data_IF_963009126644
#
_entry.id   IF_963009126644
#
_cell.length_a   1.000
_cell.length_b   1.000
_cell.length_c   1.000
_cell.angle_alpha   90.00
_cell.angle_beta   90.00
_cell.angle_gamma   90.00
#
_symmetry.space_group_name_H-M   'P 1'
#
loop_
_entity.id
_entity.type
_entity.pdbx_description
1 polymer ?
#
# COMPACT_ATOMS: atom_id res chain seq x y z
N UNK A 1 20.10 12.18 -21.91
CA UNK A 1 18.68 11.84 -21.15
C UNK A 1 19.70 10.70 -20.21
N UNK A 2 21.00 10.31 -20.27
CA UNK A 2 21.09 8.51 -19.92
C UNK A 2 21.69 9.41 -18.44
N UNK A 3 22.28 10.56 -17.94
CA UNK A 3 22.83 11.23 -16.89
C UNK A 3 22.11 11.02 -16.02
N UNK A 4 20.60 11.45 -15.94
CA UNK A 4 20.24 12.38 -14.32
C UNK A 4 19.28 10.21 -14.18
N UNK A 5 19.08 9.46 -15.14
CA UNK A 5 18.55 8.05 -14.59
C UNK A 5 19.46 7.27 -13.93
N UNK A 6 21.01 7.02 -14.00
CA UNK A 6 21.94 6.69 -13.45
C UNK A 6 22.23 6.65 -11.63
N UNK A 7 22.11 7.96 -11.50
CA UNK A 7 22.39 9.06 -10.38
C UNK A 7 20.94 8.98 -9.64
N UNK A 8 19.73 8.81 -10.55
CA UNK A 8 18.23 7.87 -9.72
C UNK A 8 17.88 6.82 -9.10
N UNK A 9 18.53 5.89 -9.97
CA UNK A 9 18.84 4.43 -9.61
C UNK A 9 19.74 4.36 -8.82
N UNK A 10 20.63 4.55 -7.81
CA UNK A 10 21.48 4.89 -7.10
C UNK A 10 20.87 5.80 -5.63
N UNK A 11 19.90 6.86 -5.77
CA UNK A 11 19.19 6.91 -4.81
C UNK A 11 17.90 6.19 -4.40
N UNK A 12 17.41 5.55 -5.21
CA UNK A 12 16.02 4.72 -5.09
C UNK A 12 16.40 3.63 -4.66
N UNK A 13 17.97 3.39 -4.63
CA UNK A 13 18.16 1.71 -4.12
C UNK A 13 18.42 1.47 -2.72
N UNK A 14 18.63 2.70 -1.30
CA UNK A 14 19.21 2.43 -0.39
C UNK A 14 18.59 2.24 0.58
N UNK A 15 17.58 2.37 0.73
CA UNK A 15 16.16 2.54 1.83
C UNK A 15 14.78 1.76 1.48
N UNK A 16 14.13 0.65 1.94
CA UNK A 16 12.81 0.63 1.73
C UNK A 16 12.26 1.42 2.56
N UNK A 17 10.97 1.94 2.55
CA UNK A 17 9.58 2.73 2.89
C UNK A 17 8.37 1.69 2.94
N UNK A 18 7.36 1.98 3.98
CA UNK A 18 6.26 2.23 3.98
C UNK A 18 5.91 2.80 3.52
N UNK A 19 4.50 2.15 2.59
CA UNK A 19 3.31 3.59 1.57
C UNK A 19 1.83 3.11 2.79
N UNK A 20 1.88 2.16 3.49
CA UNK A 20 0.39 2.12 4.51
C UNK A 20 1.29 2.84 5.94
N UNK A 21 0.52 2.46 6.85
CA UNK A 21 0.32 3.44 8.43
C UNK A 21 -0.46 4.58 8.91
N UNK A 22 -1.57 4.28 9.66
CA UNK A 22 -2.37 4.98 10.32
C UNK A 22 -1.44 6.04 11.69
N UNK A 23 -0.59 4.60 12.05
CA UNK A 23 -0.45 4.69 13.17
C UNK A 23 1.33 5.08 13.29
N UNK A 24 1.84 5.29 14.20
CA UNK A 24 3.32 4.80 14.99
C UNK A 24 3.68 4.38 15.96
N UNK A 25 4.86 3.62 15.70
CA UNK A 25 5.44 3.02 14.93
C UNK A 25 4.36 2.46 13.79
N UNK A 26 4.39 2.32 12.46
CA UNK A 26 4.26 1.43 11.66
C UNK A 26 3.81 0.23 11.65
N UNK A 27 2.78 -0.58 11.76
CA UNK A 27 3.33 -2.63 11.61
C UNK A 27 2.92 -2.73 10.08
N UNK A 28 3.16 -1.95 9.67
CA UNK A 28 3.07 -2.05 8.33
C UNK A 28 4.65 -2.55 7.90
N UNK A 29 4.57 -3.60 6.57
CA UNK A 29 6.04 -3.52 5.62
C UNK A 29 7.07 -2.58 5.72
N UNK A 30 8.19 -2.53 5.48
CA UNK A 30 8.82 -1.24 4.74
C UNK A 30 9.35 -2.05 3.42
N UNK A 31 8.54 -2.29 2.76
CA UNK A 31 8.76 -2.84 1.11
C UNK A 31 8.63 -2.64 -0.11
N UNK A 32 8.95 -1.13 -0.06
CA UNK A 32 7.96 -0.69 -1.25
C UNK A 32 9.42 0.28 -1.60
N UNK A 33 9.74 0.25 -2.83
CA UNK A 33 11.05 1.72 -3.41
C UNK A 33 10.21 2.10 -4.39
N UNK A 34 10.91 3.12 -4.73
CA UNK A 34 10.34 4.34 -5.16
C UNK A 34 10.06 3.78 -7.22
N UNK A 35 10.75 2.80 -7.31
CA UNK A 35 10.72 2.27 -8.07
C UNK A 35 11.74 0.94 -7.64
N UNK A 36 11.04 -0.37 -8.18
CA UNK A 36 11.48 -1.55 -7.52
C UNK A 36 11.88 -2.30 -9.44
N UNK A 37 12.57 -3.07 -9.23
CA UNK A 37 13.21 -3.58 -9.89
C UNK A 37 12.35 -4.89 -10.28
N UNK A 38 11.24 -5.28 -9.66
CA UNK A 38 10.25 -6.49 -9.07
C UNK A 38 9.35 -5.67 -9.48
N UNK A 39 8.60 -6.22 -10.02
CA UNK A 39 6.82 -5.83 -10.35
C UNK A 39 5.99 -6.76 -10.13
N UNK A 40 5.15 -6.55 -8.68
CA UNK A 40 4.48 -7.40 -8.15
C UNK A 40 2.61 -7.43 -8.40
N UNK A 41 2.24 -6.51 -9.04
CA UNK A 41 0.95 -6.32 -9.25
C UNK A 41 0.52 -5.80 -10.62
N UNK A 42 -0.54 -5.91 -11.69
CA UNK A 42 -1.41 -4.89 -12.63
C UNK A 42 -0.95 -3.62 -12.34
N UNK A 43 -0.25 -2.53 -12.40
CA UNK A 43 -0.35 -0.95 -11.86
C UNK A 43 0.82 -0.99 -10.84
N UNK A 44 1.67 -1.70 -10.78
CA UNK A 44 2.92 -1.51 -10.08
C UNK A 44 3.60 -0.27 -10.74
N UNK A 45 4.43 0.52 -10.57
CA UNK A 45 5.27 1.52 -11.33
C UNK A 45 6.60 0.73 -12.06
N UNK A 46 6.50 1.14 -13.39
CA UNK A 46 7.88 0.86 -13.95
C UNK A 46 8.70 1.75 -14.17
N UNK A 47 8.33 2.89 -14.58
CA UNK A 47 9.10 4.12 -15.32
C UNK A 47 7.99 5.20 -15.09
N UNK A 48 9.01 6.57 -14.69
CA UNK A 48 8.44 7.88 -14.52
C UNK A 48 8.78 8.34 -15.60
N UNK A 49 7.69 9.23 -16.42
CA UNK A 49 8.22 9.74 -17.42
C UNK A 49 8.07 11.50 -16.88
N UNK A 50 8.95 12.35 -17.04
CA UNK A 50 8.56 13.89 -17.20
C UNK A 50 8.62 14.92 -18.24
N UNK A 51 7.63 14.89 -18.48
CA UNK A 51 7.75 16.11 -19.50
C UNK A 51 7.14 17.86 -19.47
N UNK A 52 7.40 18.40 -20.28
CA UNK A 52 6.68 20.00 -20.00
C UNK A 52 5.34 20.08 -19.77
N UNK A 53 4.33 18.71 -20.70
CA UNK A 53 2.92 18.42 -20.82
C UNK A 53 2.53 17.13 -21.03
N UNK A 54 1.44 17.33 -20.50
CA UNK A 54 0.91 15.53 -20.57
C UNK A 54 1.20 14.87 -21.90
N UNK A 55 0.61 15.62 -22.77
CA UNK A 55 0.84 15.47 -24.41
C UNK A 55 1.84 14.80 -24.76
N UNK A 56 3.19 15.36 -24.42
CA UNK A 56 4.65 15.15 -24.69
C UNK A 56 4.35 13.71 -23.86
N UNK A 57 4.61 13.77 -22.61
CA UNK A 57 5.06 12.11 -21.91
C UNK A 57 4.07 11.53 -22.21
N UNK A 58 2.83 11.56 -22.84
CA UNK A 58 2.08 10.37 -23.37
C UNK A 58 3.09 9.73 -24.71
N UNK A 59 3.43 10.66 -25.64
CA UNK A 59 3.95 10.39 -26.99
C UNK A 59 5.45 9.50 -26.28
N UNK A 60 5.86 9.90 -25.28
CA UNK A 60 7.17 9.12 -24.78
C UNK A 60 7.04 8.07 -23.55
N UNK A 61 5.77 7.28 -23.45
CA UNK A 61 5.97 6.13 -22.87
C UNK A 61 5.60 5.20 -23.82
N UNK A 62 5.71 5.25 -24.99
CA UNK A 62 5.64 3.80 -26.12
C UNK A 62 7.14 3.71 -26.55
N UNK A 63 8.11 4.61 -26.55
CA UNK A 63 9.61 4.47 -26.50
C UNK A 63 10.35 3.57 -25.75
N UNK A 64 9.34 3.60 -24.39
CA UNK A 64 10.18 3.14 -23.58
C UNK A 64 9.71 1.47 -23.35
N UNK A 65 10.61 0.81 -23.55
CA UNK A 65 11.03 -0.97 -24.16
C UNK A 65 11.13 -1.24 -22.66
N UNK A 66 10.27 -2.44 -22.09
CA UNK A 66 10.52 -3.05 -20.72
C UNK A 66 10.10 -4.71 -21.27
N UNK A 67 11.83 -5.64 -20.58
CA UNK A 67 11.28 -7.17 -21.17
C UNK A 67 11.12 -7.08 -19.30
N UNK A 68 10.46 -8.20 -19.21
CA UNK A 68 10.00 -8.92 -17.91
C UNK A 68 10.66 -10.43 -18.03
N UNK A 69 11.20 -11.01 -16.78
CA UNK A 69 10.97 -12.62 -16.72
C UNK A 69 9.73 -12.58 -15.63
N UNK A 70 9.02 -13.72 -16.46
CA UNK A 70 7.45 -13.36 -15.87
C UNK A 70 7.78 -14.55 -14.94
N UNK A 71 7.22 -14.32 -13.44
CA UNK A 71 7.53 -15.64 -12.81
C UNK A 71 5.94 -16.10 -12.67
N UNK A 72 5.67 -17.21 -12.12
CA UNK A 72 4.31 -17.59 -11.78
C UNK A 72 3.31 -17.30 -10.71
N UNK A 73 2.43 -16.56 -10.98
CA UNK A 73 1.75 -15.42 -10.54
C UNK A 73 0.60 -16.47 -9.18
N UNK A 74 0.83 -15.44 -7.97
CA UNK A 74 0.00 -16.04 -6.76
C UNK A 74 -1.25 -15.63 -6.46
N UNK A 75 -2.36 -16.13 -6.89
CA UNK A 75 -3.48 -15.98 -7.37
C UNK A 75 -4.57 -15.92 -6.18
N UNK A 76 -4.01 -17.05 -5.10
CA UNK A 76 -5.31 -17.80 -4.64
C UNK A 76 -4.59 -17.64 -3.15
N UNK A 77 -5.62 -16.74 -1.92
CA UNK A 77 -5.15 -16.84 -1.15
C UNK A 77 -5.11 -18.04 -0.07
N UNK A 78 -5.47 -19.04 -0.64
CA UNK A 78 -5.66 -20.20 0.23
C UNK A 78 -3.97 -21.17 -0.31
N UNK A 79 -3.61 -20.98 -1.71
CA UNK A 79 -2.25 -21.91 -2.31
C UNK A 79 -1.08 -20.97 -1.91
N UNK A 80 -1.49 -19.90 -1.65
CA UNK A 80 -0.51 -18.51 -1.10
C UNK A 80 0.83 -18.74 -0.41
N UNK A 81 0.28 -19.38 0.81
CA UNK A 81 1.39 -19.46 1.80
C UNK A 81 1.85 -21.24 1.15
N UNK A 82 3.61 -20.90 1.72
CA UNK A 82 4.64 -21.51 1.00
C UNK A 82 4.52 -22.12 -0.75
N UNK A 83 4.25 -21.36 -1.09
CA UNK A 83 3.76 -21.20 -2.87
C UNK A 83 5.04 -21.25 -3.24
N UNK A 84 5.66 -22.01 -4.33
CA UNK A 84 7.14 -21.88 -4.85
C UNK A 84 7.28 -20.16 -5.82
N UNK A 85 6.54 -19.59 -5.54
CA UNK A 85 6.88 -18.25 -6.10
C UNK A 85 6.89 -17.98 -4.42
N UNK A 86 7.73 -16.72 -4.16
CA UNK A 86 7.78 -15.65 -3.20
C UNK A 86 7.71 -14.77 -3.48
N UNK A 87 6.33 -13.59 -2.98
CA UNK A 87 6.07 -12.22 -3.62
C UNK A 87 7.01 -11.49 -3.18
N UNK A 88 7.90 -11.71 -1.82
CA UNK A 88 9.13 -10.81 -1.50
C UNK A 88 10.34 -11.32 -0.80
N UNK A 89 11.00 -11.87 -1.85
CA UNK A 89 12.10 -12.21 -1.84
C UNK A 89 13.24 -12.03 -1.25
N UNK A 90 12.91 -10.60 -0.97
CA UNK A 90 14.41 -9.69 -0.37
C UNK A 90 14.94 -9.98 1.12
N UNK A 91 15.59 -9.87 1.38
CA UNK A 91 16.00 -9.78 2.93
C UNK A 91 16.09 -8.82 3.98
N UNK A 92 16.03 -7.43 2.56
CA UNK A 92 15.74 -6.13 3.09
C UNK A 92 14.45 -5.95 3.77
N UNK A 93 13.60 -6.44 3.52
CA UNK A 93 12.31 -6.30 4.18
C UNK A 93 11.63 -6.26 5.63
N UNK A 94 11.32 -5.41 6.40
CA UNK A 94 11.26 -6.07 8.16
C UNK A 94 9.92 -4.79 8.33
N UNK A 95 9.43 -5.41 9.24
CA UNK A 95 8.29 -4.71 9.95
C UNK A 95 8.82 -3.50 11.39
N UNK A 96 8.56 -2.80 11.34
CA UNK A 96 9.07 -1.97 13.03
C UNK A 96 8.63 -2.63 14.02
N UNK A 97 7.50 -3.21 13.78
CA UNK A 97 6.71 -3.98 15.02
C UNK A 97 6.31 -5.11 14.70
N UNK A 98 6.86 -6.32 15.27
CA UNK A 98 6.55 -7.70 14.72
C UNK A 98 4.59 -8.44 15.00
N UNK A 99 4.38 -8.68 14.07
CA UNK A 99 3.10 -9.02 13.46
C UNK A 99 2.71 -10.64 12.77
N UNK A 100 3.85 -11.69 13.32
CA UNK A 100 3.71 -12.62 13.16
C UNK A 100 3.93 -12.82 11.35
N UNK A 101 4.68 -11.86 10.69
CA UNK A 101 5.04 -12.18 9.76
C UNK A 101 5.83 -13.32 9.31
N UNK A 102 6.02 -14.09 8.35
CA UNK A 102 7.34 -14.75 7.04
C UNK A 102 6.94 -14.59 6.23
N UNK A 103 7.74 -13.27 5.36
CA UNK A 103 7.85 -12.91 3.96
C UNK A 103 8.34 -14.18 2.94
N UNK A 104 8.80 -15.36 3.34
CA UNK A 104 9.63 -16.56 2.70
C UNK A 104 8.52 -17.51 2.24
N UNK A 105 7.35 -17.47 3.16
CA UNK A 105 6.28 -18.10 3.42
C UNK A 105 5.04 -17.30 2.60
N UNK A 106 5.32 -16.22 2.11
CA UNK A 106 4.39 -15.42 1.28
C UNK A 106 2.95 -14.85 3.00
N UNK A 107 3.65 -14.89 4.06
CA UNK A 107 3.03 -14.66 5.25
C UNK A 107 2.92 -12.82 5.51
N UNK A 108 2.34 -11.73 5.64
CA UNK A 108 2.82 -10.54 5.77
C UNK A 108 1.77 -10.01 7.00
N UNK A 109 1.28 -11.22 7.68
CA UNK A 109 0.49 -10.57 9.44
C UNK A 109 0.40 -12.38 9.77
N UNK A 110 0.57 -12.61 10.59
CA UNK A 110 -0.43 -13.58 11.52
C UNK A 110 -0.47 -13.23 12.70
N UNK A 111 -2.18 -13.20 13.19
CA UNK A 111 -1.80 -13.24 14.49
C UNK A 111 -3.37 -13.68 15.53
N UNK A 112 -3.02 -14.44 16.36
CA UNK A 112 -3.83 -15.03 17.42
C UNK A 112 -3.94 -14.78 18.51
N UNK A 113 -5.37 -14.54 18.84
CA UNK A 113 -5.59 -13.67 20.42
C UNK A 113 -6.86 -14.73 20.79
N UNK A 114 -6.66 -15.29 22.40
CA UNK A 114 -7.27 -16.05 22.82
C UNK A 114 -7.81 -15.38 24.27
N UNK A 115 -9.52 -15.68 24.14
CA UNK A 115 -9.11 -15.11 25.81
C UNK A 115 -10.52 -15.77 26.54
N UNK A 116 -10.19 -16.33 27.52
CA UNK A 116 -11.30 -17.73 27.85
C UNK A 116 -10.99 -19.05 27.56
N UNK A 117 -12.12 -20.04 27.72
CA UNK A 117 -12.54 -20.92 26.96
C UNK A 117 -13.52 -21.36 26.13
N UNK A 118 -13.12 -21.28 24.78
CA UNK A 118 -13.97 -20.93 23.17
C UNK A 118 -15.13 -22.15 23.47
N UNK A 119 -14.62 -23.38 23.56
CA UNK A 119 -15.36 -24.46 23.88
C UNK A 119 -16.22 -24.72 24.96
N UNK A 120 -15.95 -24.72 26.43
CA UNK A 120 -16.30 -24.28 27.52
C UNK A 120 -17.28 -23.54 27.38
N UNK A 121 -17.60 -22.36 26.79
CA UNK A 121 -18.21 -21.12 26.90
C UNK A 121 -19.60 -21.78 25.78
N UNK A 122 -19.09 -21.68 24.92
CA UNK A 122 -19.81 -22.40 23.32
C UNK A 122 -20.93 -23.39 24.35
N UNK A 123 -20.23 -24.13 25.04
CA UNK A 123 -21.32 -25.59 25.38
C UNK A 123 -22.15 -24.92 26.06
N UNK A 124 -22.00 -23.76 27.22
CA UNK A 124 -23.22 -23.15 27.41
C UNK A 124 -24.01 -22.12 27.09
N UNK A 125 -23.91 -21.80 25.82
CA UNK A 125 -25.09 -20.84 25.39
C UNK A 125 -26.30 -21.81 24.88
N UNK A 126 -27.20 -21.03 24.90
CA UNK A 126 -28.54 -21.07 24.37
C UNK A 126 -28.65 -21.50 22.60
N UNK A 127 -27.92 -20.60 21.74
CA UNK A 127 -27.81 -20.67 20.63
C UNK A 127 -26.48 -20.57 20.38
N UNK A 128 -26.04 -21.56 19.47
CA UNK A 128 -24.84 -21.18 18.19
C UNK A 128 -25.43 -21.02 17.28
N UNK A 129 -24.72 -20.35 16.12
CA UNK A 129 -24.51 -20.07 14.74
C UNK A 129 -23.24 -20.23 14.52
N UNK A 130 -22.68 -20.65 13.02
CA UNK A 130 -22.23 -21.13 12.78
C UNK A 130 -21.63 -20.71 11.20
N UNK A 131 -20.96 -20.00 10.25
CA UNK A 131 -20.91 -19.96 8.99
C UNK A 131 -19.32 -19.46 8.62
N UNK A 132 -19.24 -20.11 7.17
CA UNK A 132 -18.08 -19.64 6.32
C UNK A 132 -18.50 -18.26 5.52
N UNK A 133 -18.29 -16.94 5.62
CA UNK A 133 -18.23 -16.11 4.50
C UNK A 133 -17.30 -15.50 3.73
N UNK A 134 -17.35 -14.69 2.74
CA UNK A 134 -16.45 -14.86 1.78
C UNK A 134 -17.10 -13.11 1.71
N UNK A 135 -15.47 -12.46 1.90
CA UNK A 135 -15.82 -10.65 1.43
C UNK A 135 -14.92 -10.53 0.21
N UNK A 136 -15.45 -10.12 -0.60
CA UNK A 136 -15.01 -9.85 -2.36
C UNK A 136 -13.96 -9.02 -1.99
N UNK A 137 -12.77 -9.00 -2.62
CA UNK A 137 -11.61 -7.41 -3.30
C UNK A 137 -12.70 -6.34 -3.94
N UNK A 138 -12.25 -5.01 -3.20
CA UNK A 138 -13.84 -3.78 -3.89
C UNK A 138 -12.83 -2.62 -3.56
N UNK A 139 -12.42 -2.46 -4.84
CA UNK A 139 -11.93 -0.66 -4.98
C UNK A 139 -12.94 0.13 -4.23
N UNK A 140 -12.15 1.32 -3.99
CA UNK A 140 -13.23 2.57 -3.08
C UNK A 140 -13.71 3.31 -4.24
N UNK A 141 -13.00 3.68 -5.34
CA UNK A 141 -13.34 4.26 -6.81
C UNK A 141 -14.25 5.91 -6.54
N UNK A 142 -13.24 6.71 -6.12
CA UNK A 142 -13.71 8.13 -5.08
C UNK A 142 -13.95 8.68 -6.53
N UNK A 143 -14.94 9.65 -6.74
CA UNK A 143 -15.45 10.45 -7.96
C UNK A 143 -13.91 10.94 -8.24
N UNK A 144 -12.84 11.45 -7.25
CA UNK A 144 -11.37 12.18 -7.63
C UNK A 144 -10.76 11.36 -7.71
N UNK A 145 -9.84 11.14 -8.50
CA UNK A 145 -8.75 10.25 -8.86
C UNK A 145 -7.96 10.48 -7.34
N UNK A 146 -6.53 9.99 -7.97
CA UNK A 146 -5.16 10.28 -7.22
C UNK A 146 -4.46 11.05 -7.91
N UNK A 147 -4.25 12.29 -6.87
CA UNK A 147 -3.31 13.42 -7.64
C UNK A 147 -2.59 14.10 -6.71
N UNK A 148 -1.50 14.76 -6.90
CA UNK A 148 -0.69 15.53 -6.50
C UNK A 148 0.34 16.05 -7.40
N UNK A 149 0.45 17.47 -6.84
CA UNK A 149 1.41 18.43 -7.14
C UNK A 149 2.43 18.91 -6.07
N UNK A 150 3.65 19.03 -7.15
CA UNK A 150 4.60 19.34 -6.01
C UNK A 150 6.04 20.29 -6.61
N UNK A 151 6.54 20.76 -5.43
CA UNK A 151 7.48 21.83 -5.61
C UNK A 151 8.31 22.39 -4.53
N UNK A 152 9.11 23.30 -4.81
CA UNK A 152 10.47 23.43 -3.69
C UNK A 152 10.18 25.16 -3.58
N UNK A 153 9.57 25.07 -2.13
CA UNK A 153 9.76 26.40 -1.63
C UNK A 153 10.82 27.10 -1.51
N UNK A 154 10.95 28.83 -1.14
CA UNK A 154 11.89 29.98 -0.67
C UNK A 154 12.63 28.63 0.36
N UNK A 155 12.00 28.27 1.35
CA UNK A 155 12.59 27.42 2.79
C UNK A 155 13.59 26.56 1.96
N UNK A 156 13.98 26.24 0.40
CA UNK A 156 14.24 24.50 -0.11
C UNK A 156 13.55 23.68 0.74
N UNK A 157 12.03 23.49 1.36
CA UNK A 157 11.42 22.08 1.33
C UNK A 157 10.82 22.01 0.49
N UNK A 158 10.36 20.65 -0.08
CA UNK A 158 9.50 19.93 -1.16
C UNK A 158 8.28 20.32 -0.49
N UNK A 159 7.25 20.90 -1.28
CA UNK A 159 5.77 20.83 -0.97
C UNK A 159 4.92 19.89 -2.16
N UNK A 160 4.53 19.32 -0.98
CA UNK A 160 3.18 18.57 -1.86
C UNK A 160 2.06 18.54 -1.61
N UNK A 161 0.81 19.21 -2.49
CA UNK A 161 -0.76 19.73 -2.55
C UNK A 161 -1.22 17.89 -2.79
N UNK A 162 -1.80 17.97 -2.21
CA UNK A 162 -2.23 16.48 -2.61
C UNK A 162 -4.11 16.28 -1.90
N UNK A 163 -5.11 15.15 -2.49
CA UNK A 163 -5.87 14.66 -1.82
C UNK A 163 -5.83 13.92 -1.30
N UNK A 164 -4.89 13.99 -0.28
CA UNK A 164 -4.74 12.55 1.01
C UNK A 164 -5.74 12.94 2.19
N UNK A 165 -6.09 11.69 3.03
CA UNK A 165 -6.59 11.47 4.24
C UNK A 165 -5.22 11.31 5.06
N UNK A 166 -4.07 11.28 5.36
CA UNK A 166 -3.42 11.60 6.16
C UNK A 166 -2.39 12.19 5.71
N UNK A 167 -2.40 13.67 5.90
CA UNK A 167 -1.51 14.12 5.52
C UNK A 167 0.37 14.37 6.31
N UNK A 168 -0.15 14.01 7.43
CA UNK A 168 1.39 13.46 8.90
C UNK A 168 2.14 12.45 8.30
N UNK A 169 1.63 11.07 7.62
CA UNK A 169 1.98 10.20 7.67
C UNK A 169 2.51 10.22 6.03
N UNK A 170 1.89 10.75 4.97
CA UNK A 170 2.48 11.51 3.05
C UNK A 170 3.74 12.10 3.92
N UNK A 171 3.54 13.06 4.49
CA UNK A 171 5.17 13.57 4.74
C UNK A 171 6.57 12.79 5.53
N UNK A 172 6.17 11.62 6.25
CA UNK A 172 7.04 10.79 7.04
C UNK A 172 7.05 9.86 6.08
N UNK A 173 6.21 9.49 5.38
CA UNK A 173 6.83 8.79 3.76
C UNK A 173 7.40 9.16 2.95
N UNK A 174 7.27 10.23 2.60
CA UNK A 174 7.89 10.92 1.67
C UNK A 174 9.77 11.39 2.40
N UNK A 175 9.51 11.84 3.64
CA UNK A 175 10.76 11.81 3.97
C UNK A 175 11.84 11.02 4.20
N UNK A 176 11.35 9.62 4.67
CA UNK A 176 12.04 8.45 4.58
C UNK A 176 12.33 7.92 2.78
N UNK A 177 11.15 8.21 1.96
CA UNK A 177 11.85 7.72 0.42
C UNK A 177 12.82 8.43 -0.22
N UNK A 178 12.72 9.57 0.04
CA UNK A 178 13.81 10.71 0.03
C UNK A 178 15.05 10.65 0.85
N UNK A 179 15.25 10.25 1.54
CA UNK A 179 16.55 10.04 2.62
C UNK A 179 16.56 11.06 3.42
N UNK A 180 15.71 12.19 3.26
CA UNK A 180 15.84 13.56 3.80
C UNK A 180 15.57 14.15 4.96
N UNK A 181 15.08 14.91 5.85
CA UNK A 181 14.67 15.17 7.12
C UNK A 181 13.16 15.52 6.72
N UNK A 182 11.96 15.33 7.88
CA UNK A 182 11.02 15.75 7.91
C UNK A 182 10.71 17.09 7.72
N UNK A 183 11.78 18.01 8.67
CA UNK A 183 11.37 19.60 8.62
C UNK A 183 11.63 19.54 7.04
N UNK A 184 12.40 19.44 6.09
CA UNK A 184 12.15 19.71 4.83
C UNK A 184 10.99 19.48 3.98
N UNK A 185 10.19 18.64 4.25
CA UNK A 185 8.95 18.31 3.46
C UNK A 185 7.72 19.06 4.31
N UNK A 186 6.68 19.60 3.57
CA UNK A 186 5.51 20.40 3.60
C UNK A 186 4.39 19.49 3.26
N UNK A 187 3.47 19.01 3.32
CA UNK A 187 2.52 18.33 2.61
C UNK A 187 1.52 19.40 2.99
N UNK A 188 0.19 19.56 2.03
CA UNK A 188 -1.00 20.68 2.30
C UNK A 188 -2.06 19.72 1.62
N UNK A 189 -3.16 19.45 2.86
CA UNK A 189 -4.11 19.19 1.77
C UNK A 189 -5.40 20.14 1.98
N UNK A 190 -5.81 20.02 0.20
CA UNK A 190 -7.05 20.55 -0.44
C UNK A 190 -8.30 20.00 0.14
N UNK A 191 -9.43 20.73 -0.40
CA UNK A 191 -10.92 19.62 -0.43
C UNK A 191 -10.57 18.64 -1.29
N UNK A 192 -11.14 17.66 -0.46
CA UNK A 192 -10.99 16.12 -1.53
C UNK A 192 -12.49 15.88 -2.12
N UNK A 193 -12.61 15.07 -2.85
CA UNK A 193 -13.68 14.64 -3.65
C UNK A 193 -14.10 12.88 -3.18
N UNK A 194 -13.53 12.56 -1.98
CA UNK A 194 -13.99 11.44 -1.88
C UNK A 194 -12.69 10.35 -1.72
N UNK A 195 -12.68 9.66 -0.78
CA UNK A 195 -10.98 8.76 -0.19
C UNK A 195 -11.72 7.07 0.61
N UNK A 196 -12.64 7.19 1.15
CA UNK A 196 -13.19 5.86 1.72
C UNK A 196 -12.66 4.67 2.05
N UNK A 197 -11.16 5.66 2.43
CA UNK A 197 -10.01 4.77 2.78
C UNK A 197 -8.72 4.74 2.03
N UNK A 198 -9.04 4.80 0.39
CA UNK A 198 -7.95 4.35 -0.68
C UNK A 198 -6.83 5.47 -0.48
N UNK A 199 -6.95 6.92 -0.11
CA UNK A 199 -6.31 7.60 -0.22
C UNK A 199 -5.46 7.89 1.65
N UNK A 200 -5.44 6.47 2.31
CA UNK A 200 -4.96 6.64 3.43
C UNK A 200 -3.26 6.09 2.94
N UNK A 201 -3.29 5.68 1.80
CA UNK A 201 -1.65 5.63 1.44
C UNK A 201 -1.21 6.18 0.66
N UNK A 202 0.35 6.41 0.16
CA UNK A 202 0.49 7.57 -0.48
C UNK A 202 0.90 6.75 -2.09
N UNK A 203 -0.03 7.37 -2.66
CA UNK A 203 0.05 7.30 -4.67
C UNK A 203 0.91 7.76 -4.88
N UNK A 204 1.05 8.69 -5.60
CA UNK A 204 0.73 9.95 -6.24
C UNK A 204 1.86 10.48 -5.97
N UNK A 205 2.13 11.08 -4.90
CA UNK A 205 2.77 11.91 -3.70
C UNK A 205 4.14 11.40 -3.39
N UNK A 206 4.65 9.92 -3.42
CA UNK A 206 6.12 9.98 -3.38
C UNK A 206 6.94 10.05 -4.92
N UNK A 207 6.50 9.88 -5.67
CA UNK A 207 6.80 10.19 -7.29
C UNK A 207 7.01 11.86 -7.36
N UNK A 208 5.52 12.86 -6.98
CA UNK A 208 5.85 13.65 -7.18
C UNK A 208 6.80 14.56 -6.39
N UNK A 209 6.92 14.33 -5.23
CA UNK A 209 8.11 14.47 -4.67
C UNK A 209 9.31 14.60 -4.77
N UNK A 210 9.83 12.80 -5.39
CA UNK A 210 10.56 12.50 -6.11
C UNK A 210 11.60 13.77 -7.01
N UNK A 211 10.28 13.67 -8.38
CA UNK A 211 10.50 14.35 -9.48
C UNK A 211 10.84 16.14 -8.74
N UNK A 212 10.04 16.59 -8.02
CA UNK A 212 10.70 17.88 -7.76
C UNK A 212 11.90 17.95 -6.64
N UNK A 213 11.83 17.25 -5.88
CA UNK A 213 13.19 17.13 -5.36
C UNK A 213 14.27 17.04 -6.13
N UNK A 214 14.31 16.18 -7.34
CA UNK A 214 15.73 15.74 -8.31
C UNK A 214 15.86 16.64 -9.45
N UNK A 215 14.57 17.26 -9.18
CA UNK A 215 14.78 17.94 -10.84
C UNK A 215 14.34 19.66 -10.21
N UNK A 216 14.18 20.21 -9.14
CA UNK A 216 14.08 21.32 -8.54
C UNK A 216 12.83 21.97 -9.35
N UNK A 217 11.93 21.61 -10.01
CA UNK A 217 11.35 21.67 -10.95
C UNK A 217 9.71 21.85 -10.50
N UNK A 218 8.45 22.21 -10.45
CA UNK A 218 7.34 22.03 -9.99
C UNK A 218 6.35 20.80 -11.18
N UNK A 219 6.25 19.87 -10.51
CA UNK A 219 4.90 18.94 -11.13
C UNK A 219 4.06 18.15 -10.99
N UNK A 220 3.38 17.97 -11.80
CA UNK A 220 1.98 17.60 -11.62
C UNK A 220 1.96 15.92 -11.32
N UNK A 221 0.92 15.31 -11.01
CA UNK A 221 0.86 13.62 -11.43
C UNK A 221 -0.67 13.57 -11.01
N UNK A 222 -1.66 12.96 -12.28
CA UNK A 222 -2.88 12.82 -11.80
C UNK A 222 -2.44 11.37 -12.74
N UNK A 223 -3.89 10.59 -11.84
CA UNK A 223 -4.14 8.92 -12.11
C UNK A 223 -5.34 9.31 -13.07
N UNK A 224 -5.01 8.66 -14.36
CA UNK A 224 -6.50 8.64 -15.05
C UNK A 224 -7.72 7.46 -14.26
N UNK A 225 -8.67 6.98 -14.99
CA UNK A 225 -9.55 6.32 -14.05
C UNK A 225 -9.32 4.90 -13.70
N UNK A 226 -8.40 4.36 -15.12
CA UNK A 226 -7.41 2.37 -14.46
C UNK A 226 -6.31 2.76 -14.00
N UNK A 227 -5.86 3.84 -14.28
CA UNK A 227 -4.77 3.94 -12.94
C UNK A 227 -5.32 3.77 -12.11
N UNK A 228 -6.12 5.06 -11.49
CA UNK A 228 -7.00 4.90 -10.12
C UNK A 228 -7.22 3.31 -9.43
N UNK A 229 -7.33 2.89 -10.47
CA UNK A 229 -8.65 1.41 -10.47
C UNK A 229 -7.18 0.11 -9.78
N UNK A 230 -6.40 0.61 -10.98
CA UNK A 230 -4.95 -0.71 -10.98
C UNK A 230 -4.13 0.21 -10.01
N UNK A 231 -3.56 1.05 -9.71
CA UNK A 231 -2.64 1.37 -8.97
C UNK A 231 -2.68 1.53 -7.78
N UNK A 232 -3.86 1.49 -7.40
CA UNK A 232 -4.48 1.72 -6.20
C UNK A 232 -4.26 0.73 -4.98
N UNK A 233 -4.64 0.87 -3.67
CA UNK A 233 -4.85 0.34 -2.65
C UNK A 233 -6.77 -0.36 -2.74
N UNK A 234 -6.39 -1.69 -2.29
CA UNK A 234 -7.81 -2.23 -2.15
C UNK A 234 -8.32 -2.49 -1.55
N UNK A 235 -9.83 -2.72 -0.65
CA UNK A 235 -10.34 -3.69 0.49
C UNK A 235 -9.89 -5.12 0.42
N UNK A 236 -9.06 -5.86 1.00
CA UNK A 236 -8.52 -7.20 0.57
C UNK A 236 -9.95 -7.89 0.45
N UNK A 237 -9.83 -9.42 0.01
CA UNK A 237 -10.66 -10.45 -0.04
C UNK A 237 -10.52 -10.92 1.19
N UNK A 238 -11.13 -11.47 1.52
CA UNK A 238 -10.96 -12.28 3.11
C UNK A 238 -12.28 -13.47 2.92
N UNK A 239 -11.76 -14.29 3.47
CA UNK A 239 -12.48 -15.77 4.24
C UNK A 239 -12.72 -15.41 5.94
N UNK A 240 -13.93 -15.87 6.45
CA UNK A 240 -14.26 -16.02 7.62
C UNK A 240 -14.71 -16.94 8.21
N UNK A 241 -14.03 -17.71 8.80
CA UNK A 241 -15.00 -19.19 9.92
C UNK A 241 -15.66 -18.35 11.14
N UNK A 242 -16.62 -18.24 11.01
CA UNK A 242 -17.04 -17.73 12.87
C UNK A 242 -18.11 -18.89 12.91
N UNK A 243 -18.09 -19.27 14.55
CA UNK A 243 -18.99 -19.00 15.32
C UNK A 243 -19.42 -18.36 16.60
N UNK A 244 -20.75 -18.30 17.18
CA UNK A 244 -21.03 -17.06 18.07
C UNK A 244 -22.26 -17.85 18.45
N UNK A 245 -22.29 -17.79 19.78
CA UNK A 245 -22.97 -18.37 21.22
C UNK A 245 -23.57 -17.19 21.41
N UNK A 246 -24.55 -17.17 22.38
CA UNK A 246 -25.67 -16.46 22.46
C UNK A 246 -26.47 -17.41 23.79
N UNK A 247 -26.67 -16.02 24.51
CA UNK A 247 -28.02 -16.94 25.54
C UNK A 247 -29.28 -16.49 25.15
N UNK A 248 -30.83 -17.53 25.77
CA UNK A 248 -31.93 -16.88 25.67
C UNK A 248 -32.48 -15.55 25.39
N UNK A 249 -31.87 -14.83 26.02
CA UNK A 249 -32.22 -13.44 26.08
C UNK A 249 -31.24 -12.43 24.62
N UNK A 250 -30.56 -13.03 24.09
CA UNK A 250 -29.85 -12.47 22.79
C UNK A 250 -28.27 -11.67 23.38
N UNK A 251 -27.78 -12.08 24.14
CA UNK A 251 -26.46 -12.21 25.14
C UNK A 251 -25.52 -12.49 23.98
N UNK A 252 -24.35 -11.87 23.71
CA UNK A 252 -23.82 -13.36 22.87
C UNK A 252 -22.86 -13.13 23.87
N UNK A 253 -21.83 -14.11 23.88
CA UNK A 253 -21.30 -14.70 25.01
C UNK A 253 -19.65 -15.15 24.35
N UNK A 254 -20.30 -15.72 22.65
CA UNK A 254 -18.90 -16.20 22.83
C UNK A 254 -18.59 -15.39 21.32
N UNK A 255 -17.32 -15.30 20.98
CA UNK A 255 -17.06 -15.44 19.50
C UNK A 255 -15.66 -15.93 18.69
N UNK A 256 -15.96 -17.00 18.09
CA UNK A 256 -14.84 -17.78 17.67
C UNK A 256 -14.40 -17.62 16.11
N UNK A 257 -13.43 -16.68 15.98
CA UNK A 257 -13.12 -16.15 14.63
C UNK A 257 -12.31 -16.51 13.98
N UNK A 258 -11.96 -17.26 12.95
CA UNK A 258 -10.67 -17.68 12.03
C UNK A 258 -10.78 -17.02 10.69
N UNK A 259 -9.55 -16.39 9.91
CA UNK A 259 -9.68 -15.69 8.96
C UNK A 259 -8.01 -15.99 8.13
N UNK A 260 -8.38 -15.72 7.36
CA UNK A 260 -7.93 -15.75 5.67
C UNK A 260 -7.74 -14.33 4.82
N UNK A 261 -6.79 -13.91 4.59
CA UNK A 261 -7.24 -11.98 4.33
C UNK A 261 -5.91 -12.41 2.81
N UNK A 262 -6.44 -11.90 1.44
CA UNK A 262 -5.51 -11.76 0.95
C UNK A 262 -4.98 -10.71 1.20
N UNK A 263 -3.61 -10.62 1.64
CA UNK A 263 -3.40 -9.07 1.54
C UNK A 263 -2.19 -9.45 0.07
N UNK A 264 -2.42 -8.16 -0.58
CA UNK A 264 -1.98 -7.84 -2.10
C UNK A 264 -0.38 -7.42 -1.88
N UNK A 265 0.68 -8.00 -3.07
CA UNK A 265 1.77 -7.04 -3.35
C UNK A 265 1.47 -5.38 -3.02
#
# INVERSE_FOLDING_TARGET
LHYPLRRQRQMCIRDRFTLAGQTYPEPSAYDALILDPVVRYVGDEVALIVAKDEATALKAMPLIKVEYEVQKPVLDMHTAIDHETIVHPEDDIHNNIPVGQDYKRNICVSYHKRVGDVEAELAKCDYVAEGTYFDQATRQTAMEPFQSFGYIDALGRVVIVSSTQIVFHVRRHIARALGIPATKVRVIKPRIGGGFGSKQTACTEIMTAFVAWTLKKPCYLLYDRTEAQTCSTTRHAREWKIRVGATKDGIIKVIDMDSITAAGA
#
